data_IF_400065834795
#
_entry.id   IF_400065834795
#
_cell.length_a   1.000
_cell.length_b   1.000
_cell.length_c   1.000
_cell.angle_alpha   90.00
_cell.angle_beta   90.00
_cell.angle_gamma   90.00
#
_symmetry.space_group_name_H-M   'P 1'
#
loop_
_entity.id
_entity.type
_entity.pdbx_description
1 polymer ?
#
# COMPACT_ATOMS: atom_id res chain seq x y z
N UNK A 1 11.86 2.39 16.76
CA UNK A 1 11.68 3.46 16.00
C UNK A 1 10.76 3.87 15.45
N UNK A 2 9.83 2.83 14.72
CA UNK A 2 9.00 3.42 14.30
C UNK A 2 7.85 2.46 13.34
N UNK A 3 6.54 2.90 13.05
CA UNK A 3 6.08 1.99 12.45
C UNK A 3 4.49 2.41 10.84
N UNK A 4 4.29 2.18 10.35
CA UNK A 4 2.78 2.58 9.42
C UNK A 4 1.66 2.34 10.06
N UNK A 5 0.35 2.84 9.63
CA UNK A 5 -0.51 2.16 10.19
C UNK A 5 -1.31 2.24 8.70
N UNK A 6 -2.23 0.72 8.44
CA UNK A 6 -3.15 0.59 7.42
C UNK A 6 -4.54 0.26 7.69
N UNK A 7 -5.10 0.07 6.86
CA UNK A 7 -6.75 -0.41 6.76
C UNK A 7 -6.81 -1.54 7.28
N UNK A 8 -5.98 -2.26 6.90
CA UNK A 8 -5.57 -3.89 7.62
C UNK A 8 -6.37 -4.11 9.32
N UNK A 9 -5.38 -3.28 10.35
CA UNK A 9 -5.57 -2.98 11.16
C UNK A 9 -6.41 -2.27 11.84
N UNK A 10 -7.31 -1.64 10.96
CA UNK A 10 -8.80 -1.10 11.02
C UNK A 10 -9.26 -2.00 11.15
N UNK A 11 -9.84 -2.99 10.02
CA UNK A 11 -10.22 -4.57 9.79
C UNK A 11 -10.18 -5.47 10.99
N UNK A 12 -8.50 -5.98 11.49
CA UNK A 12 -8.46 -6.63 12.78
C UNK A 12 -8.81 -6.04 13.57
N UNK A 13 -8.80 -4.35 14.07
CA UNK A 13 -9.80 -4.51 15.38
C UNK A 13 -11.26 -4.58 15.62
N UNK A 14 -12.03 -4.06 13.95
CA UNK A 14 -13.32 -4.69 13.94
C UNK A 14 -14.13 -5.94 13.93
N UNK A 15 -12.74 -6.81 13.72
CA UNK A 15 -13.43 -7.94 14.40
C UNK A 15 -13.19 -8.80 12.63
N UNK A 16 -12.75 -8.30 11.60
CA UNK A 16 -12.57 -9.28 10.31
C UNK A 16 -11.64 -10.31 9.91
N UNK A 17 -10.77 -9.81 11.17
CA UNK A 17 -9.38 -11.30 10.97
C UNK A 17 -9.36 -12.43 11.75
N UNK A 18 -10.25 -13.21 11.45
CA UNK A 18 -11.32 -14.52 12.07
C UNK A 18 -9.97 -15.02 12.96
N UNK A 19 -8.46 -15.33 12.44
CA UNK A 19 -7.73 -15.54 13.14
C UNK A 19 -6.99 -15.22 14.26
N UNK A 20 -7.47 -13.83 14.68
CA UNK A 20 -7.22 -12.96 16.05
C UNK A 20 -7.92 -13.15 17.19
N UNK A 21 -7.19 -13.26 18.03
CA UNK A 21 -7.44 -13.19 19.56
C UNK A 21 -7.35 -12.23 20.38
N UNK A 22 -8.24 -11.59 20.78
CA UNK A 22 -7.96 -10.53 21.68
C UNK A 22 -7.74 -10.85 23.05
N UNK A 23 -6.92 -10.27 24.15
CA UNK A 23 -6.03 -9.00 23.87
C UNK A 23 -5.09 -9.12 22.86
N UNK A 24 -4.83 -8.47 21.80
CA UNK A 24 -3.73 -8.19 20.66
C UNK A 24 -2.69 -6.63 20.82
N UNK A 25 -2.11 -6.83 20.92
CA UNK A 25 -0.77 -5.85 20.24
C UNK A 25 -1.05 -5.70 18.58
N UNK A 26 -1.75 -4.57 18.15
CA UNK A 26 -1.99 -4.63 16.91
C UNK A 26 -0.31 -4.03 15.95
N UNK A 27 -0.65 -4.21 14.49
CA UNK A 27 0.32 -3.72 13.81
C UNK A 27 1.22 -4.50 13.37
N UNK A 28 0.95 -4.32 12.06
CA UNK A 28 1.87 -5.21 10.46
C UNK A 28 2.72 -4.78 9.63
N UNK A 29 3.61 -4.00 10.03
CA UNK A 29 4.47 -3.52 9.96
C UNK A 29 5.65 -2.70 10.86
N UNK A 30 6.93 -2.62 10.75
CA UNK A 30 7.96 -1.66 11.53
C UNK A 30 8.85 -1.57 11.09
N UNK A 31 9.56 -0.76 11.28
CA UNK A 31 11.29 -0.23 11.25
C UNK A 31 11.78 0.36 12.46
N UNK A 32 13.15 -0.20 12.59
CA UNK A 32 13.52 -0.60 13.83
C UNK A 32 15.62 -0.87 13.69
N UNK A 33 15.76 -0.85 15.17
CA UNK A 33 17.20 -1.73 15.40
C UNK A 33 17.06 -2.45 16.18
N UNK A 34 17.56 -3.60 15.30
CA UNK A 34 17.82 -4.86 16.62
C UNK A 34 18.98 -4.68 18.03
N UNK A 35 17.78 -5.03 18.58
CA UNK A 35 18.71 -5.07 20.39
C UNK A 35 18.24 -5.95 21.31
N UNK A 36 18.10 -7.50 20.34
CA UNK A 36 18.40 -8.95 20.59
C UNK A 36 18.42 -9.63 19.81
N UNK A 37 19.10 -10.40 19.76
CA UNK A 37 19.26 -11.46 18.48
C UNK A 37 19.61 -12.95 18.69
N UNK A 38 18.70 -14.26 18.46
CA UNK A 38 18.99 -15.57 18.55
C UNK A 38 19.63 -15.51 17.22
N UNK A 39 19.63 -14.91 16.30
CA UNK A 39 20.99 -15.45 14.46
C UNK A 39 21.72 -14.50 15.01
N UNK A 40 22.99 -14.08 15.67
CA UNK A 40 23.47 -12.84 15.46
C UNK A 40 24.94 -12.83 14.69
N UNK A 41 24.36 -13.87 13.69
CA UNK A 41 25.52 -13.70 12.40
C UNK A 41 24.76 -13.50 11.59
N UNK A 42 23.72 -13.55 11.06
CA UNK A 42 22.63 -13.36 10.20
C UNK A 42 22.36 -12.12 10.76
N UNK A 43 21.86 -11.74 11.43
CA UNK A 43 20.89 -10.15 12.04
C UNK A 43 21.78 -9.83 13.52
N UNK A 44 22.85 -9.31 12.97
CA UNK A 44 23.64 -8.59 14.77
C UNK A 44 22.76 -7.58 15.39
N UNK A 45 22.66 -7.09 16.71
CA UNK A 45 22.44 -6.05 17.35
C UNK A 45 23.35 -4.89 16.60
N UNK A 46 21.69 -3.60 16.72
CA UNK A 46 22.57 -2.67 16.05
C UNK A 46 22.32 -2.20 14.51
N UNK A 47 21.66 -3.51 13.61
CA UNK A 47 21.22 -3.90 12.44
C UNK A 47 19.72 -2.92 12.36
N UNK A 48 19.78 -2.22 11.05
CA UNK A 48 18.61 -1.26 10.76
C UNK A 48 17.99 -2.48 9.86
N UNK A 49 16.27 -2.74 10.12
CA UNK A 49 15.44 -3.59 10.01
C UNK A 49 14.48 -2.89 9.51
N UNK A 50 13.79 -4.05 8.75
CA UNK A 50 12.54 -3.82 8.28
C UNK A 50 11.40 -5.23 8.57
N UNK A 51 10.32 -5.18 9.01
CA UNK A 51 9.46 -6.36 9.27
C UNK A 51 7.81 -5.73 8.72
N UNK A 52 7.13 -6.51 7.59
CA UNK A 52 5.91 -6.99 7.15
C UNK A 52 4.82 -7.90 7.28
N UNK A 53 3.95 -7.58 7.27
CA UNK A 53 3.16 -9.09 7.46
C UNK A 53 3.41 -10.39 8.27
N UNK A 54 3.78 -11.45 7.54
CA UNK A 54 4.11 -12.47 8.30
C UNK A 54 3.36 -12.69 9.68
N UNK A 55 1.70 -12.13 9.56
CA UNK A 55 0.82 -12.30 11.04
C UNK A 55 1.01 -11.82 12.04
N UNK A 56 2.13 -10.46 11.81
CA UNK A 56 2.25 -10.09 13.29
C UNK A 56 1.04 -8.63 13.20
N UNK A 57 0.60 -9.00 14.52
CA UNK A 57 -0.17 -7.99 14.96
C UNK A 57 -1.50 -8.93 14.88
N UNK A 58 -1.29 -10.35 14.36
CA UNK A 58 -2.83 -10.91 13.94
C UNK A 58 -2.49 -12.05 14.86
N UNK A 59 -1.37 -13.23 14.97
CA UNK A 59 -1.09 -14.55 15.13
C UNK A 59 -0.41 -14.28 16.60
N UNK A 60 0.41 -13.25 16.82
CA UNK A 60 1.61 -12.78 17.54
C UNK A 60 1.57 -11.15 17.46
N UNK A 61 2.02 -10.50 18.76
CA UNK A 61 1.90 -9.68 19.11
C UNK A 61 2.80 -8.51 18.19
N UNK A 62 1.70 -7.47 17.23
CA UNK A 62 2.71 -6.36 16.53
C UNK A 62 3.29 -5.54 17.05
N UNK A 63 3.23 -4.17 16.17
CA UNK A 63 4.39 -3.03 16.32
C UNK A 63 3.94 -1.92 16.97
N UNK A 64 2.91 -1.84 17.22
CA UNK A 64 2.17 -0.38 18.01
C UNK A 64 2.55 -0.73 19.34
N UNK A 65 4.30 -0.79 19.41
CA UNK A 65 4.61 -0.93 20.87
C UNK A 65 6.01 -0.14 20.87
N UNK A 66 6.80 0.06 21.55
CA UNK A 66 8.05 0.48 21.74
C UNK A 66 9.31 -0.56 21.22
N UNK A 67 9.08 -1.83 21.47
CA UNK A 67 9.52 -3.34 20.59
C UNK A 67 8.87 -4.04 20.77
N UNK A 68 9.59 -5.06 19.77
CA UNK A 68 8.36 -6.07 18.96
C UNK A 68 9.15 -7.02 19.12
N UNK A 69 9.08 -8.62 18.94
CA UNK A 69 9.49 -9.62 19.49
C UNK A 69 9.34 -10.49 17.85
N UNK A 70 9.95 -10.65 17.06
CA UNK A 70 9.65 -11.08 15.37
C UNK A 70 10.65 -12.78 15.27
N UNK A 71 9.50 -13.11 14.46
CA UNK A 71 10.54 -14.76 14.02
C UNK A 71 11.68 -14.24 12.97
N UNK A 72 12.56 -14.82 13.16
CA UNK A 72 13.66 -14.42 12.58
C UNK A 72 13.65 -14.19 10.84
N UNK A 73 13.04 -15.24 10.48
CA UNK A 73 12.55 -14.92 9.11
C UNK A 73 11.76 -13.73 8.56
N UNK A 74 10.93 -13.40 9.34
CA UNK A 74 10.27 -11.81 8.98
C UNK A 74 11.14 -10.77 9.59
N UNK A 75 12.26 -10.76 9.69
CA UNK A 75 13.38 -9.72 9.88
C UNK A 75 14.44 -9.70 8.75
N UNK A 76 14.14 -8.15 7.96
CA UNK A 76 14.66 -8.08 6.64
C UNK A 76 15.52 -6.55 6.57
N UNK A 77 17.06 -7.27 6.80
CA UNK A 77 17.96 -6.13 6.61
C UNK A 77 17.77 -5.02 5.60
N UNK A 78 17.60 -4.04 5.74
CA UNK A 78 17.94 -3.34 4.74
C UNK A 78 19.03 -1.66 4.50
N UNK A 79 19.35 -1.49 3.60
CA UNK A 79 20.29 0.18 3.42
C UNK A 79 19.53 0.83 2.98
N UNK A 80 19.64 2.30 3.58
CA UNK A 80 19.06 3.39 3.39
C UNK A 80 19.48 4.76 4.59
N UNK A 81 19.43 5.68 3.83
CA UNK A 81 19.62 6.99 4.46
C UNK A 81 18.33 7.52 4.83
N UNK A 82 17.11 7.60 4.52
CA UNK A 82 15.78 8.07 5.03
C UNK A 82 16.07 7.84 6.19
N UNK A 83 15.41 8.92 6.90
CA UNK A 83 15.60 9.00 8.19
C UNK A 83 13.92 8.23 8.70
N UNK A 84 13.45 8.18 9.90
CA UNK A 84 12.91 7.10 10.88
C UNK A 84 11.72 7.29 10.19
N UNK A 85 11.31 8.48 10.18
CA UNK A 85 9.19 8.54 10.30
C UNK A 85 9.02 8.35 8.19
N UNK A 86 9.83 8.44 7.47
CA UNK A 86 10.15 8.27 6.26
C UNK A 86 10.49 7.02 6.11
N UNK A 87 11.21 6.15 6.03
CA UNK A 87 11.19 4.52 6.17
C UNK A 87 10.45 4.62 6.87
N UNK A 88 9.43 4.88 7.86
CA UNK A 88 8.44 4.15 8.89
C UNK A 88 7.20 4.28 7.49
N UNK A 89 7.21 5.16 6.76
CA UNK A 89 5.85 4.78 5.67
C UNK A 89 5.92 3.98 4.35
N UNK A 90 7.46 3.21 4.56
CA UNK A 90 7.67 2.55 3.40
C UNK A 90 7.57 1.17 3.14
N UNK A 91 7.50 0.51 4.55
CA UNK A 91 7.36 -1.37 4.41
C UNK A 91 5.96 -1.31 3.49
N UNK A 92 5.33 -1.42 4.20
CA UNK A 92 3.73 -2.03 3.76
C UNK A 92 3.21 -1.68 2.71
N UNK A 93 3.33 0.02 2.74
CA UNK A 93 2.49 0.85 1.76
C UNK A 93 3.60 0.72 0.50
N UNK A 94 4.67 1.16 0.24
CA UNK A 94 5.29 0.90 -0.56
C UNK A 94 5.56 -0.41 -1.38
N UNK A 95 5.76 -1.37 -0.38
CA UNK A 95 6.10 -2.51 -0.97
C UNK A 95 4.83 -3.06 -1.74
N UNK A 96 3.47 -2.91 -1.27
CA UNK A 96 2.30 -2.92 -2.03
C UNK A 96 2.39 -2.19 -3.63
N UNK A 97 2.62 -0.81 -3.48
CA UNK A 97 2.65 -0.36 -4.53
C UNK A 97 3.54 -0.60 -5.72
N UNK A 98 4.98 -1.03 -4.74
CA UNK A 98 6.01 -1.26 -5.48
C UNK A 98 5.64 -2.90 -6.44
N UNK A 99 5.12 -3.91 -5.81
CA UNK A 99 4.91 -5.15 -6.34
C UNK A 99 3.43 -5.18 -7.00
N UNK A 100 2.35 -3.66 -7.04
CA UNK A 100 1.60 -3.36 -8.10
C UNK A 100 1.79 -2.67 -9.42
N UNK A 101 3.25 -1.92 -9.54
CA UNK A 101 3.96 -1.73 -10.43
C UNK A 101 4.42 -2.75 -11.19
N UNK A 102 5.08 -3.23 -10.56
CA UNK A 102 5.84 -4.55 -11.82
C UNK A 102 5.00 -5.19 -12.47
N UNK A 103 3.76 -5.78 -11.33
CA UNK A 103 3.41 -6.58 -12.09
C UNK A 103 2.06 -5.95 -13.36
N UNK A 104 2.17 -4.49 -13.12
CA UNK A 104 1.47 -3.96 -14.35
C UNK A 104 2.14 -3.49 -15.66
N UNK A 105 3.46 -3.91 -15.52
CA UNK A 105 4.47 -3.84 -16.52
C UNK A 105 4.18 -2.26 -17.46
N UNK A 106 4.08 -1.68 -16.43
CA UNK A 106 3.99 -0.17 -17.03
C UNK A 106 5.04 0.16 -18.47
N UNK A 107 4.66 0.86 -19.13
CA UNK A 107 5.21 2.01 -20.19
C UNK A 107 4.95 3.36 -20.48
N UNK A 108 6.19 3.88 -20.80
CA UNK A 108 6.17 5.57 -20.78
C UNK A 108 4.76 5.99 -21.59
N UNK A 109 4.23 5.23 -22.58
CA UNK A 109 3.04 5.91 -23.44
C UNK A 109 1.81 5.25 -22.68
N UNK A 110 1.14 5.04 -21.29
CA UNK A 110 0.62 4.10 -20.88
C UNK A 110 -0.81 5.40 -20.21
N UNK A 111 -1.65 5.23 -20.37
CA UNK A 111 -3.06 5.75 -19.64
C UNK A 111 -3.05 4.61 -18.21
N UNK A 112 -2.72 5.41 -17.43
CA UNK A 112 -2.36 4.71 -16.07
C UNK A 112 -3.72 5.05 -14.91
N UNK A 113 -4.93 4.12 -14.85
CA UNK A 113 -5.62 4.63 -13.76
C UNK A 113 -5.39 3.92 -12.54
N UNK A 114 -5.41 4.44 -11.20
CA UNK A 114 -5.53 3.80 -9.30
C UNK A 114 -6.99 4.48 -9.26
N UNK A 115 -7.48 3.09 -8.78
CA UNK A 115 -8.20 3.63 -7.80
C UNK A 115 -8.46 3.41 -6.93
N UNK A 116 -9.02 4.39 -5.97
CA UNK A 116 -8.42 4.87 -4.52
C UNK A 116 -7.51 5.61 -4.02
N UNK A 117 -6.99 6.33 -5.14
CA UNK A 117 -5.76 6.99 -5.39
C UNK A 117 -5.95 8.41 -3.60
N UNK A 118 -6.37 8.25 -3.24
CA UNK A 118 -6.33 9.11 -1.66
C UNK A 118 -5.76 8.14 -0.44
N UNK A 119 -5.50 6.96 -0.92
CA UNK A 119 -5.06 6.01 0.05
C UNK A 119 -3.29 6.18 0.29
N UNK A 120 -3.07 5.45 1.24
CA UNK A 120 -1.11 5.26 1.30
C UNK A 120 -0.93 4.74 0.01
N UNK A 121 -1.57 3.34 -0.07
CA UNK A 121 -0.93 2.33 -1.18
C UNK A 121 -0.94 3.52 -2.66
N UNK A 122 -2.25 4.13 -2.84
CA UNK A 122 -2.05 5.14 -3.95
C UNK A 122 -1.06 6.49 -4.29
N UNK A 123 -1.29 7.36 -3.41
CA UNK A 123 -0.07 7.84 -3.16
C UNK A 123 1.14 7.88 -3.71
N UNK A 124 1.80 6.07 -2.74
CA UNK A 124 3.12 5.30 -3.33
C UNK A 124 2.62 5.32 -4.61
N UNK A 125 2.01 4.98 -4.94
CA UNK A 125 1.96 4.20 -6.72
C UNK A 125 2.22 4.95 -6.89
N UNK A 126 1.75 6.75 -7.30
CA UNK A 126 1.94 7.69 -8.04
C UNK A 126 3.31 7.82 -7.77
N UNK A 127 3.38 8.11 -6.80
CA UNK A 127 5.09 9.02 -6.30
C UNK A 127 6.34 7.71 -7.18
N UNK A 128 6.19 6.39 -6.87
CA UNK A 128 6.65 5.49 -7.53
C UNK A 128 6.69 5.35 -9.03
N UNK A 129 5.44 5.57 -9.91
CA UNK A 129 5.50 5.68 -10.91
C UNK A 129 5.98 6.60 -11.74
N UNK A 130 5.56 7.69 -11.24
CA UNK A 130 5.65 9.20 -11.49
C UNK A 130 7.64 9.56 -11.27
N UNK A 131 8.10 8.79 -10.55
CA UNK A 131 9.61 8.59 -10.24
C UNK A 131 10.32 8.09 -11.23
N UNK A 132 9.62 6.90 -11.91
CA UNK A 132 10.24 5.90 -13.35
C UNK A 132 10.08 5.86 -14.31
N UNK A 133 8.74 6.64 -14.53
CA UNK A 133 7.63 6.61 -15.52
C UNK A 133 7.03 8.04 -15.64
N UNK A 134 7.95 9.09 -15.95
CA UNK A 134 7.14 10.32 -15.58
C UNK A 134 6.87 10.47 -16.90
N UNK A 135 6.60 9.73 -18.13
CA UNK A 135 5.71 10.27 -19.72
C UNK A 135 4.10 9.32 -19.51
N UNK A 136 4.19 8.32 -18.54
CA UNK A 136 3.09 7.74 -18.10
C UNK A 136 1.84 8.54 -17.66
N UNK A 137 0.83 8.76 -18.43
CA UNK A 137 -0.35 9.61 -18.05
C UNK A 137 -0.97 9.09 -17.04
N UNK A 138 -1.04 9.84 -15.50
CA UNK A 138 -1.90 8.99 -14.23
C UNK A 138 -3.23 9.80 -13.88
N UNK A 139 -4.25 8.44 -14.02
CA UNK A 139 -5.60 8.81 -13.62
C UNK A 139 -5.35 8.95 -12.46
N UNK A 140 -5.78 9.50 -11.05
CA UNK A 140 -6.72 8.79 -9.84
C UNK A 140 -8.08 9.20 -9.90
N UNK A 141 -8.43 7.84 -9.03
CA UNK A 141 -10.21 7.94 -8.77
C UNK A 141 -10.55 8.35 -7.15
N UNK A 142 -11.15 9.05 -6.93
CA UNK A 142 -11.73 9.22 -5.55
C UNK A 142 -13.29 9.61 -5.39
N UNK A 143 -13.25 9.13 -4.40
CA UNK A 143 -15.18 9.32 -3.85
C UNK A 143 -15.20 10.74 -3.71
N UNK A 144 -14.32 11.98 -3.19
CA UNK A 144 -14.42 12.99 -2.63
C UNK A 144 -13.66 13.80 -3.51
N UNK A 145 -14.50 14.88 -4.02
CA UNK A 145 -13.98 15.89 -4.77
C UNK A 145 -13.08 17.23 -4.44
N UNK A 146 -13.36 17.52 -2.99
CA UNK A 146 -12.09 17.88 -2.47
C UNK A 146 -11.35 17.63 -2.28
N UNK A 147 -10.66 16.20 -2.57
CA UNK A 147 -9.23 15.89 -2.31
C UNK A 147 -8.68 15.99 -3.55
N UNK A 148 -8.99 16.83 -5.04
CA UNK A 148 -8.38 16.93 -6.32
C UNK A 148 -6.95 17.59 -6.19
N UNK A 149 -7.43 18.46 -5.54
CA UNK A 149 -5.90 19.46 -5.32
C UNK A 149 -4.49 18.82 -4.77
N UNK A 150 -4.88 18.20 -3.88
CA UNK A 150 -4.41 17.24 -3.47
C UNK A 150 -3.22 16.00 -3.92
N UNK A 151 -3.99 15.49 -4.86
CA UNK A 151 -4.04 14.48 -5.58
C UNK A 151 -3.12 14.91 -6.77
N UNK A 152 -3.68 15.77 -7.47
CA UNK A 152 -2.38 16.51 -8.31
C UNK A 152 -0.98 16.79 -7.65
N UNK A 153 -1.16 17.76 -6.49
CA UNK A 153 0.28 17.28 -5.75
C UNK A 153 0.95 16.26 -5.18
N UNK A 154 0.18 15.36 -5.70
CA UNK A 154 0.73 13.58 -4.96
C UNK A 154 1.22 13.17 -6.12
N UNK A 155 1.26 14.03 -7.13
CA UNK A 155 1.51 13.63 -9.07
C UNK A 155 0.42 13.04 -9.82
N UNK A 156 -0.65 13.32 -9.84
CA UNK A 156 -1.63 12.46 -10.62
C UNK A 156 -1.92 13.43 -11.68
N UNK A 157 -2.24 13.17 -12.72
CA UNK A 157 -1.79 14.10 -14.21
C UNK A 157 -3.65 14.93 -13.76
N UNK A 158 -4.63 14.00 -13.73
CA UNK A 158 -6.43 14.25 -13.69
C UNK A 158 -6.14 13.10 -12.46
N UNK A 159 -7.88 13.79 -12.30
CA UNK A 159 -8.72 12.92 -11.21
C UNK A 159 -10.18 12.94 -11.17
N UNK A 160 -10.29 11.56 -11.62
CA UNK A 160 -12.39 11.20 -11.85
C UNK A 160 -12.76 10.63 -10.36
N UNK A 161 -13.82 11.43 -10.22
CA UNK A 161 -15.00 11.26 -9.22
C UNK A 161 -15.77 9.70 -9.39
N UNK A 162 -15.35 8.79 -8.09
CA UNK A 162 -16.05 7.58 -7.97
C UNK A 162 -17.04 7.47 -7.20
N UNK A 163 -18.12 7.34 -7.77
CA UNK A 163 -19.57 7.05 -7.19
C UNK A 163 -19.95 5.78 -7.15
N UNK A 164 -19.50 5.34 -6.18
CA UNK A 164 -19.77 4.03 -4.87
C UNK A 164 -19.56 3.00 -6.49
N UNK A 165 -17.84 3.22 -6.87
CA UNK A 165 -17.52 1.90 -7.53
C UNK A 165 -17.97 2.00 -9.30
N UNK A 166 -18.67 3.02 -9.26
CA UNK A 166 -18.82 3.92 -10.85
C UNK A 166 -18.06 4.51 -11.03
N UNK A 167 -16.89 5.22 -12.13
CA UNK A 167 -16.25 5.93 -12.28
C UNK A 167 -17.12 6.91 -13.74
N UNK A 168 -17.35 8.13 -13.20
CA UNK A 168 -17.96 9.09 -13.98
C UNK A 168 -16.64 9.64 -14.99
N UNK A 169 -16.40 8.94 -15.94
CA UNK A 169 -15.76 8.90 -17.24
C UNK A 169 -16.25 7.81 -18.53
N UNK A 170 -16.08 8.39 -19.63
CA UNK A 170 -15.82 7.58 -20.74
C UNK A 170 -14.58 7.02 -21.08
N UNK A 171 -13.29 7.24 -20.50
CA UNK A 171 -11.89 6.88 -20.21
C UNK A 171 -12.05 5.25 -20.49
N UNK A 172 -10.78 4.94 -21.28
CA UNK A 172 -10.25 4.09 -21.23
C UNK A 172 -8.77 3.72 -20.81
N UNK A 173 -8.41 2.74 -20.03
CA UNK A 173 -7.42 2.92 -19.54
C UNK A 173 -6.27 1.74 -20.13
N UNK A 174 -5.06 1.89 -20.26
CA UNK A 174 -3.94 0.14 -20.34
C UNK A 174 -3.62 -0.19 -19.09
N UNK A 175 -3.45 0.74 -18.19
CA UNK A 175 -3.00 0.01 -16.81
C UNK A 175 -4.32 0.81 -15.67
N UNK A 176 -4.40 -0.63 -14.90
CA UNK A 176 -5.81 -0.19 -13.64
C UNK A 176 -5.20 -0.65 -12.20
N UNK A 177 -4.31 0.51 -11.55
CA UNK A 177 -4.37 -0.25 -9.95
C UNK A 177 -5.65 -0.54 -8.99
N UNK A 178 -6.11 -1.23 -8.72
CA UNK A 178 -7.15 -1.12 -8.14
C UNK A 178 -7.15 -1.66 -6.67
N UNK A 179 -7.11 -0.53 -5.95
CA UNK A 179 -7.14 -1.01 -4.58
C UNK A 179 -8.73 -1.16 -3.81
N UNK A 180 -9.94 -1.09 -4.56
CA UNK A 180 -11.11 -0.64 -4.07
C UNK A 180 -11.46 -2.91 -4.10
N UNK A 181 -11.30 -3.25 -5.11
CA UNK A 181 -11.38 -4.73 -5.13
C UNK A 181 -12.91 -5.30 -6.04
N UNK A 182 -13.29 -6.18 -5.33
CA UNK A 182 -14.21 -6.98 -6.04
C UNK A 182 -15.56 -5.87 -6.09
N UNK A 183 -15.81 -5.26 -5.45
CA UNK A 183 -16.82 -4.28 -5.49
C UNK A 183 -16.64 -3.11 -6.48
N UNK A 184 -15.70 -2.71 -7.11
CA UNK A 184 -15.56 -1.80 -8.46
C UNK A 184 -14.72 -2.62 -9.44
N UNK A 185 -14.99 -3.92 -9.65
CA UNK A 185 -14.07 -4.94 -10.52
C UNK A 185 -14.43 -4.92 -11.82
N UNK A 186 -16.21 -4.88 -11.87
CA UNK A 186 -16.80 -4.74 -13.02
C UNK A 186 -16.62 -3.72 -13.85
N UNK A 187 -16.77 -2.39 -12.98
CA UNK A 187 -16.43 -1.02 -14.18
C UNK A 187 -14.60 -0.89 -14.22
N UNK A 188 -14.15 -1.41 -13.15
CA UNK A 188 -12.95 -1.44 -13.78
C UNK A 188 -12.78 -2.03 -14.66
N UNK A 189 -12.71 -3.23 -15.41
CA UNK A 189 -12.54 -3.97 -16.51
C UNK A 189 -13.56 -3.28 -17.47
N UNK A 190 -14.40 -2.93 -17.33
CA UNK A 190 -15.35 -1.79 -18.55
C UNK A 190 -14.37 -0.81 -19.10
N UNK A 191 -13.91 -0.20 -18.02
CA UNK A 191 -12.64 1.08 -18.37
C UNK A 191 -11.42 0.65 -19.07
N UNK A 192 -11.00 -1.14 -18.61
CA UNK A 192 -9.58 -1.14 -19.48
C UNK A 192 -9.83 -1.50 -20.89
N UNK A 193 -8.92 -1.12 -21.44
CA UNK A 193 -8.29 -1.43 -22.96
C UNK A 193 -8.21 -3.02 -23.02
N UNK A 194 -8.54 -2.96 -24.96
CA UNK A 194 -7.73 -4.16 -24.97
C UNK A 194 -6.64 -4.49 -25.11
N UNK A 195 -5.69 -5.47 -24.75
CA UNK A 195 -4.26 -5.39 -23.92
C UNK A 195 -4.23 -5.05 -22.79
N UNK A 196 -5.33 -4.35 -22.44
CA UNK A 196 -4.45 -3.76 -20.89
C UNK A 196 -4.69 -4.62 -19.87
N UNK A 197 -4.22 -4.39 -18.35
CA UNK A 197 -3.63 -4.69 -17.75
C UNK A 197 -4.69 -4.13 -16.51
N UNK A 198 -5.39 -5.06 -15.35
CA UNK A 198 -5.66 -4.96 -14.23
C UNK A 198 -4.94 -5.94 -13.19
N UNK A 199 -4.36 -4.62 -11.96
CA UNK A 199 -3.72 -5.17 -11.19
C UNK A 199 -5.00 -5.17 -9.67
N UNK A 200 -5.70 -6.18 -9.21
CA UNK A 200 -6.15 -5.98 -7.93
C UNK A 200 -4.76 -6.11 -6.73
N UNK A 201 -5.28 -5.47 -5.61
CA UNK A 201 -4.12 -5.01 -4.54
C UNK A 201 -4.67 -4.74 -3.24
N UNK A 202 -5.85 -4.42 -3.34
CA UNK A 202 -7.18 -4.18 -2.17
C UNK A 202 -7.85 -4.33 -2.38
N UNK A 203 -8.58 -4.05 -0.57
CA UNK A 203 -10.30 -4.50 -0.61
C UNK A 203 -10.80 -3.18 0.58
N UNK A 204 -10.45 -2.00 0.27
CA UNK A 204 -10.91 -0.61 0.36
C UNK A 204 -12.43 -0.70 0.15
N UNK A 205 -13.48 -1.39 -0.64
CA UNK A 205 -14.50 -1.95 -0.98
C UNK A 205 -15.52 -2.95 -0.15
N UNK A 206 -14.24 -3.13 0.94
CA UNK A 206 -15.28 -4.34 1.67
C UNK A 206 -15.55 -5.59 1.15
N UNK A 207 -15.52 -5.87 0.41
CA UNK A 207 -15.79 -7.17 -0.26
C UNK A 207 -14.94 -8.27 -0.45
N UNK A 208 -14.46 -9.16 -0.02
CA UNK A 208 -13.47 -10.18 -0.36
C UNK A 208 -13.32 -11.16 -1.75
N UNK A 209 -14.77 -11.83 -2.53
CA UNK A 209 -14.57 -12.23 -3.28
C UNK A 209 -16.10 -11.56 -4.32
N UNK A 210 -15.62 -12.02 -5.64
CA UNK A 210 -16.58 -11.52 -6.38
C UNK A 210 -17.42 -12.78 -7.08
N UNK A 211 -19.14 -12.61 -6.81
CA UNK A 211 -20.13 -13.32 -7.16
C UNK A 211 -20.21 -13.70 -8.70
N UNK A 212 -20.77 -14.70 -8.91
CA UNK A 212 -21.12 -14.95 -9.91
C UNK A 212 -20.23 -14.02 -11.38
N UNK A 213 -18.85 -14.19 -11.09
CA UNK A 213 -18.20 -13.87 -12.20
C UNK A 213 -18.25 -14.57 -13.43
N UNK A 214 -18.07 -14.19 -14.62
CA UNK A 214 -18.66 -14.35 -16.08
C UNK A 214 -16.89 -14.52 -16.57
N UNK A 215 -15.65 -15.35 -16.45
CA UNK A 215 -14.51 -15.40 -17.69
C UNK A 215 -14.83 -14.50 -18.98
N UNK A 216 -15.79 -15.09 -19.36
CA UNK A 216 -16.00 -14.93 -20.91
C UNK A 216 -16.55 -13.84 -21.26
N UNK A 217 -17.59 -13.34 -20.69
CA UNK A 217 -18.43 -11.92 -20.55
C UNK A 217 -18.08 -10.44 -20.07
N UNK A 218 -17.20 -11.09 -18.55
CA UNK A 218 -17.16 -9.48 -17.89
C UNK A 218 -15.65 -9.45 -17.74
N UNK A 219 -14.89 -10.39 -18.07
CA UNK A 219 -13.07 -9.98 -18.11
C UNK A 219 -13.29 -9.47 -19.91
N UNK A 220 -13.78 -10.37 -20.70
CA UNK A 220 -13.93 -10.02 -21.84
C UNK A 220 -12.56 -10.45 -22.80
N UNK A 221 -12.61 -9.87 -24.20
CA UNK A 221 -11.28 -10.37 -24.93
C UNK A 221 -10.18 -9.41 -24.28
N UNK A 222 -8.93 -10.18 -24.96
CA UNK A 222 -7.97 -9.35 -24.79
C UNK A 222 -7.10 -8.75 -23.68
N UNK A 223 -8.41 -8.84 -22.61
CA UNK A 223 -7.94 -8.07 -20.85
C UNK A 223 -6.95 -8.91 -19.79
N UNK A 224 -5.94 -8.59 -19.43
CA UNK A 224 -5.49 -9.25 -18.25
C UNK A 224 -5.87 -9.04 -16.67
N UNK A 225 -6.05 -9.80 -15.94
CA UNK A 225 -6.14 -9.48 -14.79
C UNK A 225 -5.25 -10.04 -14.11
N UNK A 226 -4.48 -9.30 -13.01
CA UNK A 226 -3.45 -9.68 -12.43
C UNK A 226 -3.82 -9.46 -10.75
N UNK A 227 -2.81 -10.03 -9.61
CA UNK A 227 -2.81 -9.18 -8.28
C UNK A 227 -1.51 -9.19 -7.45
N UNK A 228 -1.39 -8.56 -6.29
CA UNK A 228 0.05 -8.81 -5.93
C UNK A 228 -0.90 -8.69 -4.41
N UNK A 229 -0.16 -9.74 -3.70
CA UNK A 229 -0.66 -10.09 -2.33
C UNK A 229 0.89 -9.64 -1.40
N UNK A 230 0.97 -8.64 -0.63
CA UNK A 230 1.67 -8.37 0.17
C UNK A 230 2.60 -9.02 1.67
N UNK A 231 1.79 -9.83 1.97
CA UNK A 231 2.33 -10.87 2.25
C UNK A 231 3.49 -12.24 2.35
N UNK A 232 3.93 -11.87 0.63
CA UNK A 232 5.17 -12.74 0.41
C UNK A 232 5.90 -11.52 0.16
N UNK A 233 6.91 -11.49 1.13
CA UNK A 233 8.08 -10.77 1.32
C UNK A 233 9.46 -11.78 1.49
N UNK A 234 10.50 -10.61 0.22
CA UNK A 234 11.73 -11.21 0.42
C UNK A 234 12.69 -10.10 0.42
N UNK A 235 13.92 -10.19 1.19
CA UNK A 235 14.72 -8.71 1.92
C UNK A 235 15.39 -8.14 -0.14
N UNK A 236 15.53 -9.24 -0.84
CA UNK A 236 16.25 -8.43 -1.89
C UNK A 236 14.70 -7.33 -2.74
N UNK A 237 13.42 -8.43 -2.63
CA UNK A 237 12.64 -6.92 -3.29
C UNK A 237 12.65 -5.83 -2.63
N UNK A 238 12.71 -5.86 -1.03
CA UNK A 238 12.34 -4.48 -0.20
C UNK A 238 13.65 -3.92 -0.35
N UNK A 239 15.00 -4.39 -0.75
CA UNK A 239 16.07 -4.13 -1.14
C UNK A 239 16.16 -2.93 -2.44
N UNK A 240 15.17 -3.49 -3.04
CA UNK A 240 14.93 -2.97 -4.68
C UNK A 240 14.29 -2.04 -4.68
N UNK A 241 13.45 -2.49 -3.84
CA UNK A 241 11.96 -0.81 -3.29
C UNK A 241 12.96 0.36 -2.64
N UNK A 242 14.07 0.22 -1.61
CA UNK A 242 14.57 1.14 -1.17
C UNK A 242 15.44 1.75 -2.48
N UNK A 243 16.39 0.80 -3.03
CA UNK A 243 16.96 1.22 -4.40
C UNK A 243 16.55 2.26 -5.18
N UNK A 244 15.17 1.67 -5.44
CA UNK A 244 14.31 2.45 -6.81
C UNK A 244 14.05 4.19 -6.27
N UNK A 245 13.52 3.88 -4.58
CA UNK A 245 13.41 5.62 -3.93
C UNK A 245 14.24 6.33 -3.84
N UNK A 246 15.84 5.54 -3.49
CA UNK A 246 17.08 6.67 -4.16
C UNK A 246 17.15 6.87 -5.23
N UNK A 247 17.45 5.95 -6.15
CA UNK A 247 17.63 6.14 -7.48
C UNK A 247 16.86 7.43 -8.44
N UNK A 248 15.67 7.09 -7.65
CA UNK A 248 14.69 8.26 -8.58
C UNK A 248 14.59 9.50 -7.60
N UNK A 249 14.81 9.34 -6.68
CA UNK A 249 14.79 10.68 -5.52
C UNK A 249 13.32 10.83 -4.75
N UNK A 250 12.25 9.82 -5.20
CA UNK A 250 11.16 9.71 -4.63
C UNK A 250 11.00 10.30 -3.08
N UNK A 251 9.60 11.24 -3.08
CA UNK A 251 9.68 11.36 -2.02
C UNK A 251 8.78 10.78 -1.39
N UNK A 252 8.89 9.74 -0.23
CA UNK A 252 8.39 8.43 0.79
C UNK A 252 8.02 9.20 1.84
N UNK A 253 7.97 10.77 2.59
CA UNK A 253 7.67 11.29 3.81
C UNK A 253 6.25 10.73 3.37
N UNK A 254 5.74 10.65 4.82
CA UNK A 254 4.72 9.91 5.38
C UNK A 254 3.91 11.68 5.69
N UNK A 255 2.22 11.14 5.14
CA UNK A 255 1.68 12.73 5.14
C UNK A 255 1.21 12.80 6.80
N UNK A 256 1.23 11.79 7.90
CA UNK A 256 1.14 12.56 8.86
C UNK A 256 2.01 11.41 9.89
N UNK A 257 2.59 12.26 10.91
CA UNK A 257 3.14 11.53 12.10
C UNK A 257 2.28 11.79 13.14
N UNK A 258 2.72 10.09 14.02
CA UNK A 258 2.06 10.44 15.31
C UNK A 258 2.86 10.16 16.55
N UNK A 259 3.08 10.41 17.65
CA UNK A 259 3.12 9.60 18.65
C UNK A 259 2.88 7.93 19.10
N UNK A 260 3.67 7.51 19.74
CA UNK A 260 2.91 5.95 20.64
C UNK A 260 1.99 6.29 21.05
N UNK A 261 1.54 7.22 21.94
CA UNK A 261 0.75 7.91 23.05
C UNK A 261 -0.19 7.95 22.48
N UNK A 262 -0.13 9.06 20.92
CA UNK A 262 -1.33 9.32 20.13
C UNK A 262 -1.62 7.98 19.27
N UNK A 263 -1.75 6.86 19.19
CA UNK A 263 -2.34 5.62 18.68
C UNK A 263 -3.89 5.75 18.04
N UNK A 264 -3.99 5.83 19.21
CA UNK A 264 -5.93 5.92 19.05
C UNK A 264 -6.52 7.34 18.25
N UNK A 265 -5.89 8.04 18.24
CA UNK A 265 -5.86 9.95 16.88
C UNK A 265 -5.37 9.46 15.80
N UNK A 266 -4.51 8.51 15.74
CA UNK A 266 -3.82 8.20 14.06
C UNK A 266 -4.94 7.21 14.07
N UNK A 267 -5.63 5.56 14.66
CA UNK A 267 -6.38 5.59 13.83
C UNK A 267 -7.69 6.06 13.61
N UNK A 268 -7.74 7.18 14.18
CA UNK A 268 -9.29 7.82 14.07
C UNK A 268 -8.90 8.55 12.57
N UNK A 269 -7.72 8.86 12.35
CA UNK A 269 -7.53 9.94 11.32
C UNK A 269 -7.35 8.74 9.87
N UNK A 270 -6.83 7.94 10.19
CA UNK A 270 -6.86 6.89 8.87
C UNK A 270 -8.63 6.88 8.61
N UNK A 271 -8.98 6.69 9.53
CA UNK A 271 -10.64 5.89 9.61
C UNK A 271 -11.54 7.11 8.87
N UNK A 272 -11.23 8.31 9.04
CA UNK A 272 -11.75 9.62 8.72
C UNK A 272 -12.12 9.54 6.89
N UNK A 273 -13.18 10.92 7.02
CA UNK A 273 -13.10 11.48 5.31
C UNK A 273 -11.54 11.85 4.86
N UNK A 274 -11.22 12.42 6.42
CA UNK A 274 -10.48 13.20 5.86
C UNK A 274 -8.59 12.77 5.45
N UNK A 275 -8.27 11.67 5.58
CA UNK A 275 -7.59 10.98 5.37
C UNK A 275 -6.78 10.96 4.06
N UNK A 276 -5.40 10.65 4.03
CA UNK A 276 -4.75 11.16 2.93
C UNK A 276 -3.60 10.20 3.02
N UNK A 277 -2.82 9.74 2.18
CA UNK A 277 -1.74 9.18 1.71
C UNK A 277 -0.92 7.83 3.23
N UNK A 278 0.12 8.47 3.58
CA UNK A 278 0.39 7.22 4.53
C UNK A 278 0.59 8.04 5.82
N UNK A 279 0.04 7.37 6.86
CA UNK A 279 0.24 7.49 8.55
C UNK A 279 1.30 6.81 8.78
N UNK A 280 1.98 7.40 9.70
CA UNK A 280 3.10 6.49 11.21
C UNK A 280 2.63 6.85 12.26
N UNK A 281 3.65 6.20 12.94
CA UNK A 281 3.82 6.64 14.30
C UNK A 281 5.57 6.31 14.63
N UNK A 282 5.80 7.35 15.20
CA UNK A 282 7.17 7.08 15.93
C UNK A 282 7.27 7.09 16.86
N UNK A 283 8.59 6.44 17.78
CA UNK A 283 8.60 5.99 19.15
C UNK A 283 10.02 7.57 19.40
N UNK A 284 9.51 7.79 20.55
CA UNK A 284 10.27 9.05 20.58
C UNK A 284 11.70 8.20 21.46
#
# INVERSE_FOLDING_TARGET
MGFGINRSEIFTRQGYSESVRFPRILGIECVGIVTDSTEPERIPEGTKVVSIMGEMGRAFDGSYAEYVLLPNEQIYKVQTDLDWPTMAAVPETYHTAFGTLKNLKIEDSDAVLVRGASSGVGVAFAKLLKGKYPKAHLYGSTRNAGKTDRLMEAGFDEVIVDHSGCLDTELSFDKIADLIGPSAMADSLAHLKDGGILCNTGLLGGKWTIDNFDIITDLGSGKYITGFYSGLVDEASLQALFDMIAKYHIDAAPEKIFSLADIRQAQAYLDSAESFGKVVVVNE
#
